data_IF_044938781775
#
_entry.id   IF_044938781775
#
_cell.length_a   1.000
_cell.length_b   1.000
_cell.length_c   1.000
_cell.angle_alpha   90.00
_cell.angle_beta   90.00
_cell.angle_gamma   90.00
#
_symmetry.space_group_name_H-M   'P 1'
#
loop_
_entity.id
_entity.type
_entity.pdbx_description
1 polymer ?
#
# COMPACT_ATOMS: atom_id res chain seq x y z
N UNK A 1 0.74 14.09 -18.56
CA UNK A 1 -0.11 13.73 -17.00
C UNK A 1 0.07 12.10 -17.00
N UNK A 2 0.70 12.01 -15.51
CA UNK A 2 1.00 10.78 -14.94
C UNK A 2 -0.32 9.83 -14.48
N UNK A 3 -0.35 8.41 -15.09
CA UNK A 3 -1.20 7.46 -14.48
C UNK A 3 -0.61 6.91 -13.49
N UNK A 4 -1.30 7.03 -12.14
CA UNK A 4 -1.30 6.21 -10.87
C UNK A 4 -2.21 5.52 -10.40
N UNK A 5 -1.86 4.21 -10.22
CA UNK A 5 -2.49 3.37 -9.18
C UNK A 5 -2.11 3.19 -8.13
N UNK A 6 -3.61 2.96 -7.82
CA UNK A 6 -3.48 2.81 -5.83
C UNK A 6 -4.18 1.78 -5.78
N UNK A 7 -3.64 0.98 -5.33
CA UNK A 7 -4.58 -0.16 -4.81
C UNK A 7 -4.95 0.07 -3.15
N UNK A 8 -5.97 -0.41 -2.90
CA UNK A 8 -7.21 -0.35 -1.54
C UNK A 8 -6.91 1.19 -1.26
N UNK A 9 -7.73 2.16 -2.39
CA UNK A 9 -7.91 3.50 -2.17
C UNK A 9 -8.79 4.01 -1.86
N UNK A 10 -9.99 3.36 -1.44
CA UNK A 10 -11.52 3.63 -0.93
C UNK A 10 -11.18 4.18 0.08
N UNK A 11 -10.31 4.44 1.40
CA UNK A 11 -10.60 4.89 2.59
C UNK A 11 -8.73 5.02 3.33
N UNK A 12 -8.41 5.57 4.40
CA UNK A 12 -7.02 5.55 4.84
C UNK A 12 -6.42 6.16 3.94
N UNK A 13 -5.08 5.05 4.10
CA UNK A 13 -3.79 5.82 3.38
C UNK A 13 -3.73 5.88 1.81
N UNK A 14 -4.40 4.53 1.53
CA UNK A 14 -4.59 4.61 0.12
C UNK A 14 -5.73 6.18 -0.49
N UNK A 15 -6.57 6.29 0.27
CA UNK A 15 -7.69 7.82 -0.27
C UNK A 15 -6.82 9.04 0.05
N UNK A 16 -6.03 9.05 0.69
CA UNK A 16 -5.18 10.19 1.04
C UNK A 16 -4.19 10.38 0.40
N UNK A 17 -3.22 9.00 -0.16
CA UNK A 17 -2.18 9.43 -1.46
C UNK A 17 -2.80 9.63 -2.71
N UNK A 18 -4.25 8.98 -3.08
CA UNK A 18 -5.24 9.12 -4.06
C UNK A 18 -5.18 10.88 -4.10
N UNK A 19 -5.76 11.45 -3.26
CA UNK A 19 -5.85 12.85 -3.08
C UNK A 19 -4.78 13.67 -3.48
N UNK A 20 -3.42 13.30 -2.62
CA UNK A 20 -1.68 14.26 -2.98
C UNK A 20 -1.77 14.03 -4.20
N UNK A 21 -2.11 12.96 -4.82
CA UNK A 21 -1.85 12.84 -6.65
C UNK A 21 -2.81 13.80 -7.07
N UNK A 22 -4.22 14.06 -6.68
CA UNK A 22 -4.88 14.91 -7.60
C UNK A 22 -4.22 15.97 -7.73
N UNK A 23 -3.70 16.55 -6.26
CA UNK A 23 -3.16 18.07 -6.33
C UNK A 23 -2.27 18.09 -7.28
N UNK A 24 -1.58 17.30 -8.56
CA UNK A 24 -0.62 17.07 -9.58
C UNK A 24 -1.19 17.37 -10.73
N UNK A 25 -3.27 17.11 -10.23
CA UNK A 25 -4.18 16.77 -11.81
C UNK A 25 -3.51 15.59 -12.67
N UNK A 26 -3.20 14.54 -11.52
CA UNK A 26 -3.05 12.94 -12.04
C UNK A 26 -4.29 12.27 -12.62
N UNK A 27 -4.18 11.39 -13.81
CA UNK A 27 -5.11 10.20 -13.92
C UNK A 27 -4.50 9.25 -12.95
N UNK A 28 -5.79 9.30 -12.07
CA UNK A 28 -6.04 8.14 -10.93
C UNK A 28 -6.82 7.17 -11.06
N UNK A 29 -6.46 5.90 -11.29
CA UNK A 29 -7.02 4.08 -11.09
C UNK A 29 -7.11 3.93 -9.45
N UNK A 30 -8.34 4.40 -9.12
CA UNK A 30 -8.79 4.31 -7.70
C UNK A 30 -9.32 2.16 -7.92
N UNK A 31 -8.39 1.51 -6.91
CA UNK A 31 -8.81 -0.08 -7.07
C UNK A 31 -9.29 0.04 -5.36
N UNK A 32 -10.37 -0.75 -5.48
CA UNK A 32 -11.66 -0.68 -3.89
C UNK A 32 -11.30 -2.59 -4.44
N UNK A 33 -12.08 -3.40 -3.16
CA UNK A 33 -12.67 -4.49 -3.12
C UNK A 33 -14.36 -4.72 -2.96
N UNK A 34 -14.94 -3.64 -1.44
CA UNK A 34 -15.75 -4.37 -1.77
C UNK A 34 -16.86 -2.80 -1.18
N UNK A 35 -15.97 -1.62 -0.66
CA UNK A 35 -16.37 -0.10 -0.20
C UNK A 35 -16.51 0.57 -1.80
N UNK A 36 -17.12 0.59 -2.09
CA UNK A 36 -17.55 1.08 -3.87
C UNK A 36 -17.81 2.89 -3.24
N UNK A 37 -18.70 3.27 -2.12
CA UNK A 37 -19.15 4.22 -1.95
C UNK A 37 -17.75 5.05 -1.34
N UNK A 38 -17.17 4.92 -0.37
CA UNK A 38 -15.85 4.68 -0.23
C UNK A 38 -14.72 5.21 -1.71
N UNK A 39 -14.88 5.05 -2.65
CA UNK A 39 -13.81 4.55 -3.88
C UNK A 39 -14.98 6.08 -4.70
N UNK A 40 -16.17 6.27 -4.70
CA UNK A 40 -16.94 6.75 -5.42
C UNK A 40 -16.37 8.64 -5.55
N UNK A 41 -16.53 9.07 -3.83
CA UNK A 41 -16.00 9.65 -2.58
C UNK A 41 -14.56 10.09 -2.60
N UNK A 42 -13.72 9.28 -3.48
CA UNK A 42 -12.41 9.89 -3.19
C UNK A 42 -12.29 10.18 -4.51
N UNK A 43 -12.90 9.45 -5.47
CA UNK A 43 -12.98 9.30 -7.32
C UNK A 43 -13.40 11.66 -7.20
N UNK A 44 -15.16 11.44 -6.88
CA UNK A 44 -15.56 12.85 -7.00
C UNK A 44 -14.54 13.56 -6.45
N UNK A 45 -13.80 13.33 -5.18
CA UNK A 45 -12.86 14.57 -4.51
C UNK A 45 -11.60 15.11 -5.52
N UNK A 46 -11.04 13.94 -6.47
CA UNK A 46 -9.99 13.57 -6.87
C UNK A 46 -10.36 14.77 -8.17
N UNK A 47 -11.34 14.67 -8.47
CA UNK A 47 -12.14 15.58 -9.79
C UNK A 47 -12.31 17.05 -9.44
N UNK A 48 -12.82 17.36 -8.31
CA UNK A 48 -12.94 18.29 -7.75
C UNK A 48 -11.58 19.26 -8.02
N UNK A 49 -9.89 18.45 -7.35
CA UNK A 49 -8.91 18.70 -7.49
C UNK A 49 -8.47 19.05 -9.02
N UNK A 50 -9.57 18.53 -9.91
CA UNK A 50 -9.08 18.70 -11.74
C UNK A 50 -7.76 17.67 -11.80
N UNK A 51 -8.23 16.54 -11.27
CA UNK A 51 -7.68 14.66 -11.70
C UNK A 51 -8.74 14.30 -12.45
N UNK A 52 -8.51 13.09 -13.22
CA UNK A 52 -9.59 12.42 -13.41
C UNK A 52 -9.37 11.46 -12.90
N UNK A 53 -10.36 10.74 -12.96
CA UNK A 53 -10.62 9.06 -11.85
C UNK A 53 -10.97 7.97 -12.43
N UNK A 54 -10.82 6.87 -12.04
CA UNK A 54 -11.04 5.63 -13.08
C UNK A 54 -11.08 4.74 -11.61
N UNK A 55 -12.57 4.38 -11.19
CA UNK A 55 -12.84 2.81 -10.27
C UNK A 55 -12.83 1.74 -10.89
N UNK A 56 -11.70 0.84 -9.90
CA UNK A 56 -11.22 -0.56 -11.20
C UNK A 56 -11.22 -1.27 -9.56
N UNK A 57 -12.47 -2.23 -9.95
CA UNK A 57 -13.17 -3.16 -8.81
C UNK A 57 -12.34 -4.31 -8.88
N UNK A 58 -11.86 -5.03 -7.75
CA UNK A 58 -11.26 -6.51 -7.74
C UNK A 58 -10.72 -6.84 -6.07
N UNK A 59 -11.50 -8.46 -6.04
CA UNK A 59 -10.64 -9.16 -4.59
C UNK A 59 -9.72 -9.45 -4.99
N UNK A 60 -8.36 -9.02 -3.99
CA UNK A 60 -7.44 -9.66 -4.29
C UNK A 60 -6.65 -10.42 -2.78
N UNK A 61 -8.00 -11.00 -2.46
CA UNK A 61 -7.81 -12.23 -2.03
C UNK A 61 -7.91 -13.32 -2.40
N UNK A 62 -7.77 -13.40 -3.24
CA UNK A 62 -8.09 -15.04 -4.07
C UNK A 62 -7.19 -14.47 -5.14
N UNK A 63 -6.73 -16.23 -6.04
CA UNK A 63 -5.54 -15.91 -6.63
C UNK A 63 -6.30 -15.42 -8.19
N UNK A 64 -7.62 -15.79 -8.03
CA UNK A 64 -8.05 -15.75 -9.42
C UNK A 64 -8.91 -14.11 -9.64
N UNK A 65 -9.17 -13.63 -8.51
CA UNK A 65 -9.10 -12.24 -8.44
C UNK A 65 -7.81 -11.07 -8.35
N UNK A 66 -6.91 -11.53 -8.21
CA UNK A 66 -5.52 -11.30 -8.00
C UNK A 66 -5.21 -10.68 -9.41
N UNK A 67 -5.40 -12.59 -10.28
CA UNK A 67 -5.01 -12.43 -12.08
C UNK A 67 -5.54 -11.72 -12.92
N UNK A 68 -7.17 -12.18 -12.56
CA UNK A 68 -7.82 -11.03 -13.27
C UNK A 68 -8.11 -9.29 -13.58
N UNK A 69 -7.34 -9.16 -12.32
CA UNK A 69 -7.22 -7.61 -12.11
C UNK A 69 -5.77 -7.41 -12.67
N UNK A 70 -4.84 -7.99 -12.48
CA UNK A 70 -3.59 -7.89 -13.59
C UNK A 70 -3.90 -7.99 -14.77
N UNK A 71 -4.38 -8.78 -15.48
CA UNK A 71 -5.08 -8.67 -17.02
C UNK A 71 -5.81 -7.47 -17.15
N UNK A 72 -6.57 -6.96 -16.34
CA UNK A 72 -6.82 -5.67 -16.92
C UNK A 72 -5.87 -4.29 -16.62
N UNK A 73 -4.91 -4.47 -15.80
CA UNK A 73 -3.99 -3.56 -15.54
C UNK A 73 -2.83 -3.58 -17.28
N UNK A 74 -2.77 -4.66 -17.77
CA UNK A 74 -2.11 -4.23 -19.10
C UNK A 74 -2.30 -3.59 -19.99
N UNK A 75 -3.93 -3.31 -19.83
CA UNK A 75 -3.99 -2.17 -20.72
C UNK A 75 -4.01 -0.73 -20.46
N UNK A 76 -3.42 -0.37 -18.78
CA UNK A 76 -3.37 0.91 -18.77
C UNK A 76 -1.84 1.39 -18.66
N UNK A 77 -1.74 2.47 -19.11
CA UNK A 77 -0.03 3.12 -19.17
C UNK A 77 0.05 3.41 -17.90
N UNK A 78 0.76 2.85 -16.75
CA UNK A 78 0.48 3.06 -15.21
C UNK A 78 2.10 3.78 -15.27
N UNK A 79 2.27 4.93 -14.81
CA UNK A 79 3.54 5.64 -14.20
C UNK A 79 4.11 5.26 -12.87
N UNK A 80 2.83 5.05 -11.73
CA UNK A 80 3.21 5.34 -10.81
C UNK A 80 2.70 4.15 -10.20
N UNK A 81 2.79 3.11 -9.33
CA UNK A 81 2.26 1.89 -8.81
C UNK A 81 2.27 2.53 -7.33
N UNK A 82 1.11 2.39 -6.29
CA UNK A 82 0.92 2.45 -5.02
C UNK A 82 0.54 1.23 -4.50
N UNK A 83 1.22 -0.06 -4.46
CA UNK A 83 0.97 -1.22 -3.77
C UNK A 83 0.44 -0.92 -2.16
N UNK A 84 -0.76 -0.40 -1.89
CA UNK A 84 -1.50 -0.05 -0.20
C UNK A 84 -2.58 -1.12 0.25
N UNK A 85 -3.34 -2.08 -1.10
CA UNK A 85 -4.06 -2.83 -0.20
C UNK A 85 -3.34 -3.88 0.83
N UNK A 86 -4.01 -4.15 1.64
CA UNK A 86 -3.64 -5.39 3.25
C UNK A 86 -4.63 -5.28 4.03
N UNK A 87 -4.89 -6.00 4.63
CA UNK A 87 -5.50 -6.17 5.86
C UNK A 87 -5.05 -7.26 6.93
N UNK A 88 -5.39 -7.24 7.69
CA UNK A 88 -5.25 -8.51 9.11
C UNK A 88 -6.48 -9.86 8.44
N UNK A 89 -7.33 -9.37 8.17
CA UNK A 89 -8.50 -10.15 7.81
C UNK A 89 -8.98 -10.58 8.73
N UNK A 90 -8.22 -11.13 10.00
CA UNK A 90 -9.19 -11.64 11.48
C UNK A 90 -7.65 -11.72 12.30
N UNK A 91 -7.57 -12.06 13.32
CA UNK A 91 -6.75 -12.43 14.37
C UNK A 91 -6.80 -13.80 14.77
N UNK A 92 -5.57 -14.40 14.11
CA UNK A 92 -5.52 -16.09 14.91
C UNK A 92 -4.35 -16.35 15.86
N UNK A 93 -4.46 -17.26 16.61
CA UNK A 93 -2.96 -17.22 17.11
C UNK A 93 -2.16 -18.42 16.43
N UNK A 94 -1.37 -18.84 16.32
CA UNK A 94 -0.69 -19.97 15.62
C UNK A 94 -1.30 -21.32 15.83
N UNK A 95 -1.36 -21.57 16.77
CA UNK A 95 -2.06 -23.22 17.10
C UNK A 95 -3.56 -22.91 16.28
N UNK A 96 -4.48 -21.91 15.86
CA UNK A 96 -5.53 -22.31 15.67
C UNK A 96 -6.07 -21.32 14.65
N UNK A 97 -4.78 -21.01 13.59
CA UNK A 97 -4.79 -20.49 12.52
C UNK A 97 -5.19 -20.94 10.96
N UNK A 98 -6.67 -20.74 10.86
CA UNK A 98 -6.83 -21.51 9.35
C UNK A 98 -6.58 -21.61 8.39
N UNK A 99 -6.06 -22.45 7.83
CA UNK A 99 -5.43 -22.68 6.43
C UNK A 99 -5.96 -21.53 5.43
N UNK A 100 -7.43 -21.33 5.13
CA UNK A 100 -7.58 -20.37 4.04
C UNK A 100 -7.27 -18.84 4.72
N UNK A 101 -7.63 -18.91 6.10
CA UNK A 101 -7.40 -17.39 6.45
C UNK A 101 -5.60 -17.19 6.09
N UNK A 102 -4.83 -18.09 6.30
CA UNK A 102 -3.63 -18.17 6.08
C UNK A 102 -2.81 -17.63 4.47
N UNK A 103 -3.77 -18.02 4.02
CA UNK A 103 -3.97 -18.41 2.02
C UNK A 103 -4.20 -16.60 1.59
N UNK A 104 -5.15 -16.63 2.26
CA UNK A 104 -5.83 -15.02 2.40
C UNK A 104 -5.22 -14.23 2.36
N UNK A 105 -4.51 -14.35 3.58
CA UNK A 105 -3.32 -13.06 4.10
C UNK A 105 -2.31 -12.97 3.59
N UNK A 106 -2.18 -14.37 2.82
CA UNK A 106 -0.44 -14.14 2.30
C UNK A 106 -0.87 -13.85 0.69
N UNK A 107 -2.31 -14.29 -0.12
CA UNK A 107 -2.61 -13.57 -1.00
C UNK A 107 -2.76 -12.10 -1.34
N UNK A 108 -3.61 -11.31 -0.30
CA UNK A 108 -3.88 -10.11 -0.29
C UNK A 108 -2.90 -9.14 -0.23
N UNK A 109 -1.69 -9.60 0.94
CA UNK A 109 -0.79 -8.83 1.58
C UNK A 109 0.62 -9.13 0.93
N UNK A 110 0.70 -9.58 0.00
CA UNK A 110 2.06 -10.12 -1.09
C UNK A 110 2.17 -10.45 -2.21
N UNK A 111 1.18 -11.90 -2.06
CA UNK A 111 1.17 -12.25 -3.64
C UNK A 111 0.25 -11.32 -4.56
N UNK A 112 -0.77 -10.43 -4.16
CA UNK A 112 -1.01 -9.19 -5.60
C UNK A 112 -0.34 -8.05 -5.20
N UNK A 113 0.53 -7.69 -4.54
CA UNK A 113 1.56 -7.33 -4.91
C UNK A 113 2.26 -7.26 -6.04
N UNK A 114 2.93 -8.64 -6.15
CA UNK A 114 3.83 -9.47 -7.39
C UNK A 114 2.35 -9.42 -8.52
N UNK A 115 1.40 -9.90 -8.30
CA UNK A 115 1.26 -10.50 -9.67
C UNK A 115 0.76 -8.44 -10.46
N UNK A 116 0.23 -7.57 -10.18
CA UNK A 116 0.27 -6.38 -9.94
C UNK A 116 0.99 -5.72 -10.83
N UNK A 117 2.78 -5.65 -9.92
CA UNK A 117 3.68 -5.47 -10.26
C UNK A 117 4.19 -5.89 -11.73
N UNK A 118 3.93 -6.97 -11.40
CA UNK A 118 4.48 -8.08 -13.56
C UNK A 118 3.44 -7.53 -13.72
N UNK A 119 2.59 -7.21 -13.82
CA UNK A 119 1.36 -6.52 -15.56
C UNK A 119 1.78 -5.56 -15.27
N UNK A 120 2.00 -4.59 -14.79
CA UNK A 120 2.57 -2.88 -14.70
C UNK A 120 3.79 -2.59 -15.06
N UNK A 121 4.98 -3.66 -14.92
CA UNK A 121 6.10 -2.58 -14.67
C UNK A 121 6.82 -2.83 -16.43
N UNK A 122 6.21 -3.98 -17.03
CA UNK A 122 6.44 -3.94 -18.93
C UNK A 122 6.54 -2.86 -19.26
N UNK A 123 5.30 -1.85 -18.87
CA UNK A 123 4.97 -0.20 -19.95
C UNK A 123 6.36 0.54 -19.13
N UNK A 124 6.69 0.25 -18.03
CA UNK A 124 7.54 1.20 -16.87
C UNK A 124 9.22 1.27 -17.66
N UNK A 125 9.03 0.02 -18.13
CA UNK A 125 10.77 -0.95 -18.72
C UNK A 125 11.10 -0.50 -19.86
N UNK A 126 9.23 -0.31 -20.59
CA UNK A 126 9.70 0.48 -22.57
C UNK A 126 9.71 1.82 -22.23
N UNK A 127 9.55 2.46 -20.95
CA UNK A 127 9.36 4.08 -21.08
C UNK A 127 10.95 4.45 -20.19
N UNK A 128 11.68 3.38 -20.06
CA UNK A 128 12.88 3.64 -19.33
C UNK A 128 12.15 4.68 -18.00
N UNK A 129 11.15 4.63 -17.28
CA UNK A 129 10.94 5.79 -16.45
C UNK A 129 9.68 5.01 -14.82
N UNK A 130 9.61 4.72 -14.35
CA UNK A 130 8.24 4.22 -13.19
C UNK A 130 8.94 4.17 -11.63
N UNK A 131 7.36 4.43 -10.95
CA UNK A 131 8.01 4.34 -9.65
C UNK A 131 7.13 3.64 -9.22
N UNK A 132 7.93 2.68 -8.05
CA UNK A 132 6.63 1.63 -7.30
C UNK A 132 6.79 2.04 -5.82
N UNK A 133 5.77 1.97 -5.44
CA UNK A 133 5.65 1.98 -3.71
C UNK A 133 5.03 0.90 -2.95
N UNK A 134 5.24 0.34 -2.21
CA UNK A 134 4.93 -0.84 -1.61
C UNK A 134 4.43 -0.55 -0.33
N UNK A 135 3.50 -0.76 0.56
CA UNK A 135 3.25 0.11 1.90
C UNK A 135 3.34 -1.33 2.73
N UNK A 136 4.59 -0.94 3.66
CA UNK A 136 4.62 -2.17 4.49
C UNK A 136 4.20 -1.68 5.66
N UNK A 137 4.55 -1.92 6.71
CA UNK A 137 3.86 -2.12 8.04
C UNK A 137 5.15 -2.30 8.90
N UNK A 138 5.22 -1.55 10.25
CA UNK A 138 6.16 -1.47 12.02
C UNK A 138 5.78 -3.08 11.93
N UNK A 139 4.83 -3.95 11.65
CA UNK A 139 4.87 -4.83 11.88
C UNK A 139 5.15 -6.04 11.53
N UNK A 140 6.20 -6.10 10.46
CA UNK A 140 7.10 -6.12 9.62
C UNK A 140 8.60 -6.14 9.64
N UNK A 141 8.45 -5.89 10.55
CA UNK A 141 9.78 -4.90 11.71
C UNK A 141 9.81 -5.85 13.29
N UNK A 142 8.39 -5.68 14.01
CA UNK A 142 8.59 -6.21 15.61
C UNK A 142 7.85 -7.28 15.59
N UNK A 143 6.70 -8.03 14.55
CA UNK A 143 5.99 -9.26 14.60
C UNK A 143 4.45 -9.05 14.92
N UNK A 144 4.70 -8.01 14.69
CA UNK A 144 2.70 -7.20 15.08
C UNK A 144 2.53 -7.71 16.36
N UNK A 145 1.17 -7.49 16.70
CA UNK A 145 0.62 -7.59 17.76
C UNK A 145 -0.28 -8.74 17.78
N UNK A 146 -0.56 -9.89 19.17
CA UNK A 146 -1.27 -10.78 18.96
C UNK A 146 -2.26 -11.31 18.11
N UNK A 147 -2.10 -12.76 16.90
CA UNK A 147 -2.77 -12.76 16.40
C UNK A 147 -2.43 -12.11 15.44
N UNK A 148 -1.17 -11.57 14.62
CA UNK A 148 -1.16 -11.00 13.58
C UNK A 148 0.14 -11.36 12.77
N UNK A 149 0.30 -12.39 13.03
CA UNK A 149 1.64 -12.83 12.62
C UNK A 149 1.94 -13.22 11.41
N UNK A 150 0.68 -13.58 10.25
CA UNK A 150 0.88 -14.01 8.94
C UNK A 150 0.71 -12.59 8.23
N UNK A 151 0.05 -11.40 8.68
CA UNK A 151 0.15 -10.10 8.34
C UNK A 151 1.52 -9.37 8.17
N UNK A 152 2.22 -9.79 10.09
CA UNK A 152 3.55 -9.72 9.68
C UNK A 152 4.35 -9.87 8.74
N UNK A 153 4.84 -11.49 8.82
CA UNK A 153 5.20 -12.32 8.06
C UNK A 153 4.86 -11.40 6.48
N UNK A 154 3.63 -11.12 5.80
CA UNK A 154 3.73 -10.78 4.53
C UNK A 154 4.33 -9.24 4.44
N UNK A 155 3.65 -8.66 5.61
CA UNK A 155 4.92 -6.98 5.62
C UNK A 155 6.12 -7.33 5.37
N UNK A 156 6.65 -8.17 6.32
CA UNK A 156 8.53 -8.16 6.09
C UNK A 156 8.91 -8.80 4.92
N UNK A 157 8.01 -9.83 4.07
CA UNK A 157 8.41 -10.38 3.01
C UNK A 157 8.09 -9.09 1.74
N UNK A 158 7.29 -8.51 1.92
CA UNK A 158 7.00 -6.93 0.90
C UNK A 158 8.41 -6.29 1.12
N UNK A 159 8.99 -5.63 2.57
CA UNK A 159 10.54 -5.03 2.62
C UNK A 159 11.34 -5.99 1.51
N UNK A 160 11.62 -7.27 1.58
CA UNK A 160 12.32 -8.19 0.91
C UNK A 160 11.91 -8.15 -0.23
N UNK A 161 10.75 -7.99 -0.77
CA UNK A 161 10.69 -7.98 -2.31
C UNK A 161 10.77 -6.60 -2.99
N UNK A 162 10.68 -6.07 -2.26
CA UNK A 162 11.16 -4.05 -2.85
C UNK A 162 12.20 -4.16 -2.97
N UNK A 163 13.43 -4.38 -1.90
CA UNK A 163 14.86 -4.48 -2.42
C UNK A 163 15.49 -5.40 -3.52
N UNK A 164 14.67 -7.27 -3.88
CA UNK A 164 14.98 -7.59 -4.80
C UNK A 164 14.17 -6.59 -5.99
N UNK A 165 12.88 -6.22 -6.38
CA UNK A 165 12.23 -5.59 -7.43
C UNK A 165 13.47 -4.01 -7.30
N UNK A 166 13.94 -3.36 -6.86
CA UNK A 166 14.85 -2.55 -6.75
C UNK A 166 15.87 -3.09 -7.30
N UNK A 167 16.57 -3.84 -6.58
CA UNK A 167 17.60 -4.08 -7.48
C UNK A 167 17.76 -4.31 -8.72
N UNK A 168 16.60 -5.22 -9.59
CA UNK A 168 16.32 -5.79 -10.69
C UNK A 168 15.97 -4.42 -11.71
N UNK A 169 15.26 -4.00 -11.23
CA UNK A 169 14.58 -2.71 -12.15
C UNK A 169 15.30 -1.31 -12.38
N UNK A 170 15.78 -0.99 -11.20
CA UNK A 170 16.74 0.10 -11.42
C UNK A 170 17.59 0.50 -12.70
N UNK A 171 18.54 -0.59 -13.44
CA UNK A 171 18.76 -0.09 -14.78
C UNK A 171 17.66 0.11 -15.28
N UNK A 172 16.38 -0.07 -15.36
CA UNK A 172 15.56 0.48 -16.48
C UNK A 172 14.67 2.16 -15.72
N UNK A 173 15.35 2.56 -14.73
CA UNK A 173 15.27 3.87 -14.76
C UNK A 173 13.37 3.63 -13.77
N UNK A 174 13.29 2.52 -13.12
CA UNK A 174 12.47 2.84 -12.01
C UNK A 174 12.69 2.24 -10.69
N UNK A 175 11.99 3.44 -9.99
CA UNK A 175 12.03 3.17 -8.27
C UNK A 175 11.65 2.45 -7.93
N UNK A 176 11.75 1.62 -6.85
CA UNK A 176 10.92 0.54 -6.17
C UNK A 176 11.38 1.12 -4.75
N UNK A 177 10.27 1.59 -4.04
CA UNK A 177 10.33 1.63 -2.25
C UNK A 177 9.64 1.57 -1.73
N UNK A 178 9.57 1.12 -0.37
CA UNK A 178 8.58 0.90 0.49
C UNK A 178 8.16 1.87 1.33
N UNK A 179 7.46 2.19 2.12
CA UNK A 179 6.58 2.27 3.75
C UNK A 179 6.59 2.27 4.42
N UNK A 180 6.96 1.88 5.85
CA UNK A 180 6.52 1.17 6.88
C UNK A 180 5.92 1.80 7.87
N UNK A 181 4.22 2.35 7.59
CA UNK A 181 3.32 3.04 8.81
C UNK A 181 3.53 2.56 9.87
N UNK A 182 3.65 3.06 11.21
CA UNK A 182 2.83 2.92 12.43
C UNK A 182 1.56 2.19 12.52
N UNK A 183 0.76 2.69 14.00
CA UNK A 183 0.11 2.82 14.12
C UNK A 183 -0.58 4.46 13.24
N UNK A 184 -1.44 4.24 12.20
CA UNK A 184 -2.10 5.63 11.55
C UNK A 184 -3.38 5.23 12.05
N UNK A 185 -4.08 6.43 12.04
CA UNK A 185 -6.03 6.83 13.18
C UNK A 185 -6.41 6.35 11.57
N UNK A 186 -7.18 5.17 10.74
CA UNK A 186 -7.45 4.74 10.05
C UNK A 186 -8.41 3.71 10.36
N UNK A 187 -9.86 3.11 9.60
CA UNK A 187 -10.92 2.40 9.79
C UNK A 187 -9.73 0.70 9.46
N UNK A 188 -8.87 0.76 9.66
CA UNK A 188 -8.08 -0.44 9.84
C UNK A 188 -8.10 -0.94 11.84
N UNK A 189 -7.51 0.22 12.02
CA UNK A 189 -7.50 0.18 13.34
C UNK A 189 -9.18 0.29 14.09
N UNK A 190 -10.06 0.88 13.51
CA UNK A 190 -11.48 0.51 13.91
C UNK A 190 -11.76 -0.66 14.15
N UNK A 191 -11.52 -1.55 12.99
CA UNK A 191 -12.03 -3.08 13.09
C UNK A 191 -11.29 -3.86 13.63
N UNK A 192 -9.91 -3.54 14.07
CA UNK A 192 -8.78 -4.58 14.57
C UNK A 192 -8.03 -4.01 15.78
N UNK A 193 -8.40 -2.92 16.59
CA UNK A 193 -8.22 -2.34 17.52
C UNK A 193 -8.97 -2.14 18.55
N UNK A 194 -8.96 -2.31 20.03
CA UNK A 194 -9.90 -1.86 21.30
C UNK A 194 -9.52 -0.53 21.32
N UNK A 195 -10.09 0.34 22.35
CA UNK A 195 -9.92 1.50 22.49
C UNK A 195 -8.64 1.68 23.64
N UNK A 196 -8.47 0.31 24.07
CA UNK A 196 -7.36 0.63 25.14
C UNK A 196 -6.68 -0.18 24.61
N UNK A 197 -6.37 -0.44 23.29
CA UNK A 197 -5.43 -0.86 22.30
C UNK A 197 -4.44 0.54 22.01
N UNK A 198 -5.74 1.25 21.27
CA UNK A 198 -5.10 2.59 21.08
C UNK A 198 -4.38 3.29 21.99
N UNK A 199 -5.09 3.39 22.83
CA UNK A 199 -4.55 4.19 24.07
C UNK A 199 -2.47 3.60 24.35
N UNK A 200 -2.69 2.58 24.22
CA UNK A 200 -1.77 1.67 24.38
C UNK A 200 -0.65 1.83 23.76
N UNK A 201 -0.93 2.30 22.08
CA UNK A 201 -0.29 2.47 21.15
C UNK A 201 0.29 3.77 20.87
N UNK A 202 -0.59 5.00 21.64
CA UNK A 202 -0.22 6.55 21.85
C UNK A 202 0.84 6.70 22.72
N UNK A 203 0.61 5.89 24.05
CA UNK A 203 1.69 5.80 24.76
C UNK A 203 3.46 5.32 24.57
N UNK A 204 3.14 4.12 24.00
CA UNK A 204 3.72 3.60 23.33
C UNK A 204 4.90 4.17 22.07
N UNK A 205 4.00 4.98 21.38
CA UNK A 205 4.97 5.94 20.28
C UNK A 205 5.57 7.15 21.10
N UNK A 206 7.04 7.23 20.65
CA UNK A 206 7.56 8.13 21.21
C UNK A 206 7.12 10.05 20.56
N UNK A 207 6.33 9.86 19.73
CA UNK A 207 5.52 10.96 19.15
C UNK A 207 4.31 11.12 19.64
N UNK A 208 4.03 9.98 21.16
CA UNK A 208 2.81 10.46 22.11
C UNK A 208 1.31 10.60 21.23
N UNK A 209 1.63 10.17 19.51
CA UNK A 209 0.01 10.34 19.13
C UNK A 209 0.30 9.16 18.09
N UNK A 210 -1.46 8.88 17.32
CA UNK A 210 -1.21 8.15 16.27
C UNK A 210 -0.54 8.86 14.78
N UNK A 211 -0.25 8.38 13.81
CA UNK A 211 -0.06 9.25 12.64
C UNK A 211 -1.41 9.57 12.09
N UNK A 212 -1.36 9.92 10.59
CA UNK A 212 -2.61 10.71 9.86
C UNK A 212 -2.27 9.72 9.00
N UNK A 213 -3.30 9.73 7.78
CA UNK A 213 -3.78 8.68 6.75
C UNK A 213 -2.08 9.88 5.31
N UNK A 214 -2.54 10.82 5.93
CA UNK A 214 -1.73 11.95 5.09
C UNK A 214 -0.20 12.11 5.19
N UNK A 215 0.35 12.03 6.60
CA UNK A 215 1.48 11.86 7.04
C UNK A 215 2.48 10.47 5.90
N UNK A 216 1.66 9.48 6.14
CA UNK A 216 2.12 8.37 5.20
C UNK A 216 2.03 9.05 3.57
N UNK A 217 0.82 9.39 3.50
CA UNK A 217 0.66 9.81 1.40
C UNK A 217 1.91 10.47 1.42
N UNK A 218 2.14 11.74 2.16
CA UNK A 218 3.37 12.72 1.57
C UNK A 218 4.44 11.68 1.70
N UNK A 219 4.88 10.89 2.45
CA UNK A 219 6.11 10.16 2.19
C UNK A 219 5.84 9.57 0.80
N UNK A 220 4.55 8.64 0.50
CA UNK A 220 4.48 7.66 -1.05
C UNK A 220 4.95 8.97 -2.05
N UNK A 221 4.02 10.39 -1.75
CA UNK A 221 4.01 11.35 -2.72
C UNK A 221 5.68 11.62 -3.40
N UNK A 222 6.46 12.10 -1.88
CA UNK A 222 7.85 12.09 -1.86
C UNK A 222 9.03 10.93 -2.42
N UNK A 223 8.50 9.83 -2.20
CA UNK A 223 8.99 8.68 -3.08
C UNK A 223 8.53 8.24 -4.24
N UNK A 224 7.88 8.72 -4.91
CA UNK A 224 7.23 9.19 -6.83
C UNK A 224 7.78 10.23 -7.37
N UNK A 225 8.53 10.72 -6.84
CA UNK A 225 8.89 12.33 -6.93
C UNK A 225 10.32 12.45 -7.60
N UNK A 226 11.17 13.11 -8.35
CA UNK A 226 12.41 13.65 -8.92
C UNK A 226 13.28 13.65 -7.75
N UNK A 227 12.65 14.38 -6.93
CA UNK A 227 13.22 14.45 -4.95
C UNK A 227 13.60 13.35 -5.01
N UNK A 228 13.30 12.40 -5.23
CA UNK A 228 13.67 10.81 -4.38
C UNK A 228 14.85 10.19 -5.66
N UNK A 229 15.02 10.98 -6.32
CA UNK A 229 16.19 10.27 -7.68
C UNK A 229 17.02 9.04 -7.02
N UNK A 230 17.51 9.13 -6.11
CA UNK A 230 18.63 8.33 -5.87
C UNK A 230 18.29 7.95 -4.61
N UNK A 231 17.00 7.66 -3.93
CA UNK A 231 16.36 6.29 -3.14
C UNK A 231 16.02 4.70 -3.83
N UNK A 232 16.19 3.82 -3.54
CA UNK A 232 16.30 2.74 -4.00
C UNK A 232 16.61 2.00 -3.16
N UNK A 233 15.26 0.85 -3.39
CA UNK A 233 14.90 -0.30 -2.61
C UNK A 233 15.05 0.05 -0.78
N UNK A 234 14.44 1.44 -0.82
CA UNK A 234 14.50 1.44 0.79
C UNK A 234 13.15 1.29 1.36
N UNK A 235 13.30 0.67 3.17
CA UNK A 235 11.51 1.16 3.36
C UNK A 235 12.19 1.83 4.42
N UNK A 236 11.05 3.08 4.41
CA UNK A 236 11.14 4.06 5.01
C UNK A 236 9.82 4.02 5.99
N UNK A 237 10.38 4.26 7.46
CA UNK A 237 9.41 3.98 8.48
C UNK A 237 8.96 5.66 8.86
N UNK A 238 7.51 5.03 8.84
CA UNK A 238 6.37 6.59 8.88
C UNK A 238 5.93 6.15 10.29
N UNK A 239 6.44 5.68 11.95
CA UNK A 239 5.83 5.27 12.65
C UNK A 239 5.93 6.12 13.95
N UNK A 240 6.11 7.23 14.18
CA UNK A 240 6.37 8.19 14.99
C UNK A 240 7.69 8.06 16.23
N UNK A 241 8.54 7.20 15.96
CA UNK A 241 9.06 6.40 16.70
C UNK A 241 9.24 5.44 17.08
N UNK A 242 7.99 4.63 16.86
CA UNK A 242 7.90 3.62 17.75
C UNK A 242 8.65 2.47 17.28
N UNK A 243 9.47 2.48 15.97
CA UNK A 243 10.41 1.46 15.52
C UNK A 243 11.93 2.58 14.64
N UNK A 244 12.59 1.83 14.94
CA UNK A 244 14.39 2.26 14.27
C UNK A 244 14.56 1.59 13.51
N UNK A 245 14.78 1.48 12.27
CA UNK A 245 15.65 0.23 11.56
C UNK A 245 17.08 0.45 11.52
#
# INVERSE_FOLDING_TARGET
MRTVLITGASKGIGAATALSFAQEKANILIHYSSDRAGAETVAAQAQVAGSTAQLLQADLTTLEGALAFAETLKHHKIDVLINNAGSLIGRHKLPDMPSDHWERTIMLNLSSVFYIAQAVVPYMIEKQKGWVVNVGSVAGRNGGGPGAFAYATCKGAVSALTKAMAKELAPSGIHVNCVAPGVIATNFHEVFSTPQMLESFKANTPAGRLGTSEETADVIAYLCSEKAAYIYGQTIEVNGGLYFA
#
